data_IF_425725161532
#
_entry.id   IF_425725161532
#
_cell.length_a   1.000
_cell.length_b   1.000
_cell.length_c   1.000
_cell.angle_alpha   90.00
_cell.angle_beta   90.00
_cell.angle_gamma   90.00
#
_symmetry.space_group_name_H-M   'P 1'
#
loop_
_entity.id
_entity.type
_entity.pdbx_description
1 polymer ?
#
# COMPACT_ATOMS: atom_id res chain seq x y z
N UNK A 1 -6.68 2.95 -13.54
CA UNK A 1 -6.99 2.85 -12.14
C UNK A 1 -7.50 4.17 -11.45
N UNK A 2 -8.70 4.61 -11.95
CA UNK A 2 -9.11 5.79 -11.84
C UNK A 2 -8.92 6.27 -9.71
N UNK A 3 -9.55 4.97 -8.79
CA UNK A 3 -9.65 5.31 -7.33
C UNK A 3 -8.18 5.59 -7.11
N UNK A 4 -6.98 4.91 -7.22
CA UNK A 4 -5.82 4.80 -6.85
C UNK A 4 -5.49 6.78 -7.40
N UNK A 5 -5.84 7.85 -8.21
CA UNK A 5 -6.03 9.07 -8.46
C UNK A 5 -6.67 9.66 -7.41
N UNK A 6 -7.41 9.18 -7.38
CA UNK A 6 -8.25 9.84 -6.13
C UNK A 6 -7.80 9.71 -4.72
N UNK A 7 -6.95 8.81 -4.21
CA UNK A 7 -5.81 8.67 -3.29
C UNK A 7 -4.76 9.23 -2.90
N UNK A 8 -4.02 9.99 -4.36
CA UNK A 8 -2.81 9.98 -3.89
C UNK A 8 -2.00 9.76 -5.42
N UNK A 9 -2.60 8.71 -6.28
CA UNK A 9 -1.07 8.52 -6.86
C UNK A 9 -1.45 9.37 -8.36
N UNK A 10 -0.06 9.30 -8.84
CA UNK A 10 0.21 10.22 -10.13
C UNK A 10 -0.16 9.21 -10.98
N UNK A 11 -0.32 9.66 -12.26
CA UNK A 11 -0.67 9.19 -13.46
C UNK A 11 0.70 8.09 -13.90
N UNK A 12 1.86 8.63 -13.69
CA UNK A 12 2.93 8.03 -13.70
C UNK A 12 3.27 6.55 -12.72
N UNK A 13 2.74 6.90 -11.57
CA UNK A 13 2.80 5.91 -10.73
C UNK A 13 2.08 4.84 -11.32
N UNK A 14 0.82 5.07 -11.26
CA UNK A 14 0.03 3.69 -11.88
C UNK A 14 0.05 3.64 -13.20
N UNK A 15 0.87 4.27 -14.49
CA UNK A 15 1.38 3.62 -15.47
C UNK A 15 2.86 2.77 -14.87
N UNK A 16 3.83 3.09 -14.29
CA UNK A 16 4.72 2.18 -13.52
C UNK A 16 4.36 1.04 -13.10
N UNK A 17 3.08 1.05 -12.18
CA UNK A 17 2.46 -0.61 -12.41
C UNK A 17 2.12 -1.42 -13.02
N UNK A 18 0.93 -0.90 -13.85
CA UNK A 18 0.82 -1.33 -15.18
C UNK A 18 1.73 -2.25 -15.23
N UNK A 19 3.18 -1.52 -15.60
CA UNK A 19 4.12 -2.19 -16.84
C UNK A 19 5.15 -3.04 -15.47
N UNK A 20 4.92 -3.07 -14.52
CA UNK A 20 5.38 -3.88 -13.83
C UNK A 20 4.97 -4.77 -13.20
N UNK A 21 3.73 -4.90 -12.91
CA UNK A 21 2.90 -6.06 -12.35
C UNK A 21 2.20 -6.76 -13.26
N UNK A 22 2.71 -7.94 -12.93
CA UNK A 22 1.77 -9.13 -13.64
C UNK A 22 0.19 -8.78 -13.69
N UNK A 23 -0.72 -8.74 -14.78
CA UNK A 23 -1.80 -8.90 -15.63
C UNK A 23 -2.44 -8.98 -14.45
N UNK A 24 -2.52 -10.58 -13.99
CA UNK A 24 -3.12 -11.13 -13.20
C UNK A 24 -4.01 -10.23 -11.70
N UNK A 25 -2.48 -9.42 -10.79
CA UNK A 25 -2.34 -8.52 -10.15
C UNK A 25 -2.96 -7.35 -10.45
N UNK A 26 -2.82 -7.46 -11.26
CA UNK A 26 -3.36 -5.33 -11.66
C UNK A 26 -5.05 -5.65 -11.83
N UNK A 27 -5.42 -7.13 -12.71
CA UNK A 27 -6.86 -6.95 -12.39
C UNK A 27 -8.01 -6.98 -11.13
N UNK A 28 -7.11 -7.80 -10.15
CA UNK A 28 -6.86 -8.21 -9.08
C UNK A 28 -7.56 -6.82 -7.84
N UNK A 29 -6.12 -5.62 -8.06
CA UNK A 29 -6.34 -4.34 -7.59
C UNK A 29 -7.59 -3.84 -8.32
N UNK A 30 -8.03 -4.02 -9.42
CA UNK A 30 -9.02 -3.00 -9.84
C UNK A 30 -10.36 -3.64 -9.45
N UNK A 31 -10.13 -4.88 -9.52
CA UNK A 31 -11.68 -6.33 -8.73
C UNK A 31 -12.06 -5.86 -7.21
N UNK A 32 -11.22 -5.70 -6.54
CA UNK A 32 -10.81 -5.48 -4.91
C UNK A 32 -10.40 -3.70 -4.60
N UNK A 33 -10.85 -3.11 -5.72
CA UNK A 33 -10.51 -1.47 -5.45
C UNK A 33 -10.80 -1.20 -3.94
N UNK A 34 -12.13 -1.54 -3.23
CA UNK A 34 -12.73 -0.86 -1.90
C UNK A 34 -11.58 -1.43 -1.53
N UNK A 35 -11.13 -3.01 -0.72
CA UNK A 35 -9.96 -3.11 -0.01
C UNK A 35 -8.90 -2.37 0.23
N UNK A 36 -8.18 -2.41 -1.56
CA UNK A 36 -7.07 -1.67 -1.43
C UNK A 36 -7.60 -0.22 -0.54
N UNK A 37 -8.28 0.42 -1.13
CA UNK A 37 -8.17 1.80 -0.35
C UNK A 37 -8.44 1.89 1.44
N UNK A 38 -9.04 0.83 1.25
CA UNK A 38 -9.22 0.76 2.94
C UNK A 38 -7.86 0.52 3.56
N UNK A 39 -7.15 -0.52 3.26
CA UNK A 39 -5.48 -0.50 3.42
C UNK A 39 -4.64 0.83 3.18
N UNK A 40 -4.83 1.54 1.91
CA UNK A 40 -3.92 2.74 1.87
C UNK A 40 -4.31 3.55 2.78
N UNK A 41 -5.82 3.59 2.84
CA UNK A 41 -6.46 4.44 4.02
C UNK A 41 -6.06 4.47 5.17
N UNK A 42 -5.71 3.08 6.08
CA UNK A 42 -5.34 3.05 6.98
C UNK A 42 -3.81 3.41 7.60
N UNK A 43 -3.03 3.30 6.19
CA UNK A 43 -1.55 3.84 6.34
C UNK A 43 -1.30 5.43 6.43
N UNK A 44 -2.71 5.96 5.13
CA UNK A 44 -2.49 7.59 5.67
C UNK A 44 -2.66 7.99 7.20
N UNK A 45 -4.04 7.48 7.73
CA UNK A 45 -4.26 7.87 8.70
C UNK A 45 -3.13 7.50 9.98
N UNK A 46 -2.22 6.50 9.83
CA UNK A 46 -1.32 5.80 10.81
C UNK A 46 -0.29 7.32 10.66
N UNK A 47 -0.24 8.10 9.04
CA UNK A 47 0.74 9.25 9.06
C UNK A 47 1.80 8.72 8.28
N UNK A 48 2.09 7.38 7.65
CA UNK A 48 2.53 7.59 6.56
C UNK A 48 2.91 7.92 5.57
N UNK A 49 3.92 8.80 5.07
CA UNK A 49 3.58 9.86 3.90
C UNK A 49 4.17 9.14 3.13
N UNK A 50 4.78 8.03 2.79
CA UNK A 50 5.33 7.50 1.41
C UNK A 50 4.87 5.98 0.90
N UNK A 51 3.25 6.32 1.60
CA UNK A 51 2.56 4.75 1.07
C UNK A 51 2.26 4.56 -0.12
N UNK A 52 2.55 5.49 -1.34
CA UNK A 52 2.33 5.44 -2.63
C UNK A 52 3.90 4.26 -3.23
N UNK A 53 4.89 4.53 -2.41
CA UNK A 53 6.21 3.90 -2.70
C UNK A 53 5.94 2.63 -2.03
N UNK A 54 5.51 2.22 -0.63
CA UNK A 54 5.30 0.88 -0.12
C UNK A 54 4.35 0.27 -1.14
N UNK A 55 2.93 0.92 -1.64
CA UNK A 55 2.07 -0.05 -2.05
C UNK A 55 2.77 -0.17 -3.63
N UNK A 56 3.67 0.63 -4.84
CA UNK A 56 4.52 0.55 -5.72
C UNK A 56 5.02 -0.86 -5.75
N UNK A 57 5.63 -1.33 -4.79
CA UNK A 57 6.84 -1.83 -4.06
C UNK A 57 6.38 -3.22 -3.60
N UNK A 58 5.12 -3.55 -2.79
CA UNK A 58 4.70 -4.45 -2.08
C UNK A 58 3.18 -4.35 -2.44
N UNK A 59 2.45 -4.51 -3.68
CA UNK A 59 1.06 -4.19 -3.91
C UNK A 59 0.49 -5.59 -3.70
N UNK A 60 0.96 -6.56 -3.34
CA UNK A 60 0.24 -7.57 -3.10
C UNK A 60 0.07 -7.94 -1.61
N UNK A 61 0.53 -7.01 -0.49
CA UNK A 61 0.25 -6.75 0.42
C UNK A 61 -1.21 -6.34 1.03
N UNK A 62 -1.68 -5.34 -0.21
CA UNK A 62 -2.67 -4.51 -0.13
C UNK A 62 -4.00 -5.11 -0.54
N UNK A 63 -3.65 -6.52 -0.96
CA UNK A 63 -4.76 -7.49 -1.56
C UNK A 63 -5.32 -8.31 -0.11
N UNK A 64 -4.54 -8.38 0.84
CA UNK A 64 -4.78 -9.16 2.69
C UNK A 64 -5.91 -8.56 2.67
N UNK A 65 -6.61 -9.14 3.21
CA UNK A 65 -8.06 -8.81 4.23
C UNK A 65 -7.54 -7.65 5.05
N UNK A 66 -8.37 -6.66 5.33
CA UNK A 66 -8.01 -5.67 6.41
C UNK A 66 -7.66 -5.76 7.82
N UNK A 67 -7.72 -6.76 8.32
CA UNK A 67 -7.65 -7.04 9.89
C UNK A 67 -6.47 -7.38 9.68
N UNK A 68 -6.06 -8.60 8.92
CA UNK A 68 -4.60 -9.13 8.80
C UNK A 68 -3.50 -7.95 8.62
N UNK A 69 -4.03 -6.71 7.18
CA UNK A 69 -3.33 -5.94 7.14
C UNK A 69 -3.03 -4.95 8.33
N UNK A 70 -4.23 -4.88 9.10
CA UNK A 70 -4.39 -3.72 10.33
C UNK A 70 -3.02 -4.26 11.48
N UNK A 71 -3.39 -6.13 11.26
CA UNK A 71 -2.61 -6.47 12.50
C UNK A 71 -1.24 -6.43 12.32
N UNK A 72 -0.59 -6.57 11.12
CA UNK A 72 0.67 -6.62 11.00
C UNK A 72 1.44 -5.17 10.84
N UNK A 73 0.59 -4.16 11.01
CA UNK A 73 1.83 -3.09 11.43
C UNK A 73 1.22 -1.94 13.00
N UNK A 74 0.38 -3.23 13.43
CA UNK A 74 -0.05 -2.74 14.39
C UNK A 74 0.45 -3.28 15.63
N UNK A 75 1.80 -4.05 14.98
CA UNK A 75 2.18 -4.65 15.99
C UNK A 75 3.84 -3.86 16.33
N UNK A 76 3.98 -2.47 16.23
CA UNK A 76 4.68 -1.77 16.15
C UNK A 76 4.27 -0.23 16.80
N UNK A 77 4.68 0.52 17.87
CA UNK A 77 4.37 1.29 18.48
C UNK A 77 4.53 2.47 16.72
N UNK A 78 2.71 3.33 16.79
CA UNK A 78 2.47 4.17 15.93
C UNK A 78 4.22 5.10 14.89
N UNK A 79 4.44 5.50 16.29
CA UNK A 79 5.94 6.70 15.65
C UNK A 79 7.42 5.97 15.39
N UNK A 80 7.39 4.45 15.78
CA UNK A 80 8.08 3.68 15.43
C UNK A 80 8.39 3.33 14.43
N UNK A 81 7.10 2.78 14.05
CA UNK A 81 6.90 2.67 12.58
C UNK A 81 6.77 3.30 11.42
N UNK A 82 6.40 4.60 12.25
CA UNK A 82 6.63 5.44 10.64
C UNK A 82 7.65 5.89 10.00
N UNK A 83 8.85 5.74 11.60
CA UNK A 83 10.58 6.56 11.27
C UNK A 83 10.88 5.56 10.94
N UNK A 84 10.53 3.59 10.55
CA UNK A 84 11.46 2.50 10.47
C UNK A 84 10.64 2.80 9.05
N UNK A 85 9.64 2.89 8.57
CA UNK A 85 8.85 2.95 7.21
C UNK A 85 9.33 4.22 6.27
N UNK A 86 10.21 5.04 6.84
CA UNK A 86 10.43 6.60 6.34
C UNK A 86 11.80 5.93 6.14
N UNK A 87 12.72 5.66 6.93
CA UNK A 87 14.18 5.41 6.49
C UNK A 87 14.49 4.09 5.64
N UNK A 88 13.50 3.08 5.75
CA UNK A 88 13.32 1.75 4.64
C UNK A 88 12.32 1.51 4.57
N UNK A 89 12.01 1.32 3.40
CA UNK A 89 10.31 0.69 2.93
C UNK A 89 10.32 -1.02 3.07
N UNK A 90 11.92 -1.71 2.69
CA UNK A 90 12.28 -2.89 3.03
C UNK A 90 11.62 -3.71 4.17
N UNK A 91 11.44 -2.53 5.10
CA UNK A 91 11.40 -3.36 6.39
C UNK A 91 9.85 -4.00 6.50
N UNK A 92 9.06 -3.91 5.49
CA UNK A 92 7.58 -4.51 5.46
C UNK A 92 8.07 -6.22 5.26
N UNK A 93 8.75 -6.49 4.71
CA UNK A 93 9.04 -7.56 4.36
C UNK A 93 9.49 -8.41 6.00
N UNK A 94 9.21 -7.65 6.78
CA UNK A 94 9.84 -8.33 8.12
C UNK A 94 8.76 -7.89 8.95
N UNK A 95 7.76 -7.61 8.62
CA UNK A 95 6.34 -7.01 9.69
C UNK A 95 5.42 -8.08 9.76
#
# INVERSE_FOLDING_TARGET
MKYLEKIGFSKDDIAYMMENTPEKFIELLKEQKKLVTENISYLKDLGVTNYQDIFLKFYEMFLMDNSNFIAIFSKYEKEDLIEKLKKNINIVEFL
#
